data_IF_918054333036
#
_entry.id   IF_918054333036
#
_cell.length_a   1.000
_cell.length_b   1.000
_cell.length_c   1.000
_cell.angle_alpha   90.00
_cell.angle_beta   90.00
_cell.angle_gamma   90.00
#
_symmetry.space_group_name_H-M   'P 1'
#
loop_
_entity.id
_entity.type
_entity.pdbx_description
1 polymer ?
#
# COMPACT_ATOMS: atom_id res chain seq x y z
N UNK A 1 15.17 10.12 20.07
CA UNK A 1 15.74 8.78 19.81
C UNK A 1 14.81 8.72 18.66
N UNK A 2 15.44 8.23 18.13
CA UNK A 2 15.14 7.74 16.04
C UNK A 2 14.10 6.80 16.43
N UNK A 3 12.76 7.36 15.67
CA UNK A 3 11.38 6.05 15.54
C UNK A 3 11.78 6.12 14.00
N UNK A 4 12.51 6.40 13.42
CA UNK A 4 11.97 5.26 11.80
C UNK A 4 12.32 4.00 11.97
N UNK A 5 11.44 3.63 10.93
CA UNK A 5 11.05 2.34 10.82
C UNK A 5 12.78 1.58 10.15
N UNK A 6 13.20 0.29 10.80
CA UNK A 6 14.24 -0.05 10.35
C UNK A 6 14.22 -0.70 9.21
N UNK A 7 13.06 -0.85 8.52
CA UNK A 7 13.50 -1.13 6.83
C UNK A 7 13.87 0.43 5.73
N UNK A 8 13.22 1.69 6.64
CA UNK A 8 13.24 2.67 5.73
C UNK A 8 15.11 3.32 6.46
N UNK A 9 15.13 3.10 7.33
CA UNK A 9 17.08 2.99 7.44
C UNK A 9 17.57 2.23 6.83
N UNK A 10 17.12 0.98 6.39
CA UNK A 10 17.95 -0.09 5.59
C UNK A 10 18.08 0.32 4.03
N UNK A 11 16.92 1.48 3.86
CA UNK A 11 16.64 2.06 2.32
C UNK A 11 17.91 3.25 2.06
N UNK A 12 17.81 4.01 3.40
CA UNK A 12 18.22 5.47 3.78
C UNK A 12 20.03 4.84 3.33
N UNK A 13 20.45 3.56 4.48
CA UNK A 13 21.89 3.49 3.81
C UNK A 13 22.17 3.04 2.43
N UNK A 14 21.49 2.26 2.02
CA UNK A 14 21.36 1.89 0.31
C UNK A 14 21.37 2.79 -0.63
N UNK A 15 20.83 3.88 -0.46
CA UNK A 15 21.02 5.12 -1.30
C UNK A 15 22.21 5.73 -1.16
N UNK A 16 22.06 6.08 -0.02
CA UNK A 16 23.71 6.73 0.62
C UNK A 16 24.77 6.33 -0.31
N UNK A 17 24.89 4.74 0.30
CA UNK A 17 25.90 4.21 -0.47
C UNK A 17 26.12 4.10 -2.02
N UNK A 18 24.76 3.65 -2.45
CA UNK A 18 25.29 3.61 -4.14
C UNK A 18 25.20 4.77 -4.65
N UNK A 19 24.45 5.58 -4.23
CA UNK A 19 24.46 7.34 -4.92
C UNK A 19 26.32 7.62 -4.24
N UNK A 20 26.84 7.53 -3.57
CA UNK A 20 28.46 8.03 -3.12
C UNK A 20 29.16 7.07 -4.02
N UNK A 21 29.14 5.77 -4.60
CA UNK A 21 29.49 4.72 -5.34
C UNK A 21 29.69 5.57 -6.56
N UNK A 22 28.71 6.73 -6.81
CA UNK A 22 28.00 7.11 -8.37
C UNK A 22 27.02 6.86 -9.00
N UNK A 23 26.29 5.80 -8.47
CA UNK A 23 25.18 5.35 -9.14
C UNK A 23 24.23 6.65 -9.07
N UNK A 24 22.70 6.32 -10.10
CA UNK A 24 22.22 6.87 -10.03
C UNK A 24 20.95 6.56 -9.58
N UNK A 25 20.82 7.39 -8.55
CA UNK A 25 19.03 6.53 -7.57
C UNK A 25 17.90 6.97 -8.41
N UNK A 26 17.27 5.75 -8.38
CA UNK A 26 15.94 5.92 -8.95
C UNK A 26 14.96 5.14 -7.84
N UNK A 27 14.35 6.02 -7.43
CA UNK A 27 13.01 5.70 -6.01
C UNK A 27 11.62 5.53 -6.97
N UNK A 28 11.16 4.15 -6.62
CA UNK A 28 10.06 3.93 -7.25
C UNK A 28 9.08 4.19 -5.89
N UNK A 29 8.10 5.22 -6.14
CA UNK A 29 7.19 5.45 -4.93
C UNK A 29 6.49 6.67 -5.28
N UNK A 30 5.67 7.38 -4.09
CA UNK A 30 4.75 8.28 -4.54
C UNK A 30 5.99 9.99 -4.08
N UNK A 31 6.21 10.78 -5.07
CA UNK A 31 6.64 11.71 -4.87
C UNK A 31 6.85 12.90 -3.29
N UNK A 32 5.19 12.62 -2.88
CA UNK A 32 4.78 13.51 -1.95
C UNK A 32 4.87 12.75 -0.73
N UNK A 33 4.66 11.50 -0.72
CA UNK A 33 5.05 10.55 0.62
C UNK A 33 6.09 11.15 1.25
N UNK A 34 6.05 11.34 2.93
CA UNK A 34 7.25 11.85 3.79
C UNK A 34 8.61 10.33 3.20
N UNK A 35 8.06 9.72 3.56
CA UNK A 35 9.00 8.04 2.98
C UNK A 35 10.08 8.33 2.13
N UNK A 36 9.52 8.97 1.22
CA UNK A 36 9.78 8.80 -0.56
C UNK A 36 10.79 10.15 -0.17
N UNK A 37 10.26 11.46 0.39
CA UNK A 37 11.05 12.83 0.63
C UNK A 37 12.18 12.07 1.59
N UNK A 38 12.22 11.78 2.24
CA UNK A 38 13.04 11.08 3.29
C UNK A 38 14.27 10.43 2.73
N UNK A 39 13.88 9.44 1.81
CA UNK A 39 14.84 8.61 0.61
C UNK A 39 15.62 9.58 -0.17
N UNK A 40 14.95 10.82 -0.73
CA UNK A 40 15.49 11.56 -1.58
C UNK A 40 17.04 12.60 -0.80
N UNK A 41 16.55 12.58 0.41
CA UNK A 41 17.17 13.35 1.30
C UNK A 41 18.56 12.55 1.59
N UNK A 42 18.73 11.52 1.27
CA UNK A 42 19.88 10.55 1.40
C UNK A 42 20.47 10.31 0.79
N UNK A 43 20.17 10.87 -0.35
CA UNK A 43 20.69 10.35 -2.10
C UNK A 43 22.03 11.39 -1.94
N UNK A 44 23.51 11.16 -2.16
CA UNK A 44 24.44 12.29 -2.20
C UNK A 44 25.04 12.35 -3.84
N UNK A 45 24.06 11.91 -4.50
CA UNK A 45 23.70 12.24 -5.95
C UNK A 45 22.81 12.25 -6.79
N UNK A 46 22.88 12.17 -7.86
CA UNK A 46 21.38 12.21 -8.60
C UNK A 46 20.07 11.32 -8.32
N UNK A 47 19.50 11.16 -8.72
CA UNK A 47 18.17 10.68 -8.34
C UNK A 47 16.80 10.90 -9.38
N UNK A 48 15.53 10.33 -9.47
CA UNK A 48 14.65 10.56 -9.96
C UNK A 48 13.50 9.26 -9.15
N UNK A 49 12.51 10.14 -8.93
CA UNK A 49 11.18 9.45 -8.62
C UNK A 49 10.12 9.01 -9.89
N UNK A 50 10.16 7.60 -9.64
CA UNK A 50 9.00 7.01 -10.25
C UNK A 50 7.67 6.79 -9.87
N UNK A 51 7.08 7.76 -10.10
CA UNK A 51 5.45 6.94 -9.69
C UNK A 51 4.46 6.30 -10.63
N UNK A 52 5.02 6.33 -11.74
CA UNK A 52 3.76 5.80 -13.17
C UNK A 52 4.31 5.17 -14.23
N UNK A 53 3.93 4.13 -14.68
CA UNK A 53 4.45 3.18 -15.88
C UNK A 53 4.98 4.65 -16.92
N UNK A 54 4.54 5.43 -17.15
CA UNK A 54 4.66 6.58 -18.13
C UNK A 54 6.25 7.22 -17.78
N UNK A 55 6.58 7.43 -16.61
CA UNK A 55 7.65 7.92 -16.02
C UNK A 55 8.41 7.07 -16.20
N UNK A 56 8.41 6.07 -15.99
CA UNK A 56 9.69 5.06 -16.27
C UNK A 56 9.66 4.83 -17.55
N UNK A 57 8.82 5.07 -18.74
CA UNK A 57 9.15 5.13 -20.54
C UNK A 57 9.75 6.34 -20.19
N UNK A 58 9.24 7.64 -19.87
CA UNK A 58 10.42 8.71 -20.23
C UNK A 58 11.42 8.51 -19.76
N UNK A 59 11.65 8.06 -18.41
CA UNK A 59 13.05 8.58 -18.14
C UNK A 59 14.33 7.56 -19.20
N UNK A 60 15.47 8.31 -19.00
CA UNK A 60 16.30 8.89 -20.05
C UNK A 60 17.63 8.73 -19.39
N UNK A 61 18.63 7.70 -19.56
CA UNK A 61 19.78 7.94 -18.63
C UNK A 61 21.12 7.21 -19.52
N UNK A 62 22.28 7.63 -19.57
CA UNK A 62 23.13 7.28 -20.21
C UNK A 62 23.37 5.36 -19.92
N UNK A 63 23.45 4.67 -20.84
CA UNK A 63 23.45 3.15 -20.86
C UNK A 63 24.32 2.60 -20.22
N UNK A 64 26.41 3.85 -20.41
CA UNK A 64 27.05 3.46 -19.37
C UNK A 64 27.21 3.63 -17.94
N UNK A 65 26.64 4.03 -17.58
CA UNK A 65 26.50 4.47 -15.61
C UNK A 65 25.39 3.28 -15.51
N UNK A 66 25.89 3.29 -14.07
CA UNK A 66 24.76 2.09 -13.13
C UNK A 66 23.68 2.66 -12.61
N UNK A 67 22.79 2.46 -12.69
CA UNK A 67 21.57 2.75 -12.20
C UNK A 67 21.06 2.16 -10.76
N UNK A 68 20.96 2.15 -9.65
CA UNK A 68 20.46 1.49 -8.60
C UNK A 68 18.72 1.94 -8.11
N UNK A 69 18.01 0.86 -8.27
CA UNK A 69 16.25 1.03 -7.92
C UNK A 69 15.96 0.41 -6.92
N UNK A 70 15.32 1.18 -6.31
CA UNK A 70 14.74 0.84 -4.57
C UNK A 70 13.55 1.97 -4.83
N UNK A 71 12.60 1.02 -3.34
CA UNK A 71 10.78 1.51 -3.81
C UNK A 71 10.80 2.22 -2.51
N UNK A 72 9.28 2.35 -2.30
CA UNK A 72 8.63 2.79 -1.20
C UNK A 72 8.52 1.81 -0.49
N UNK A 73 8.12 1.66 0.75
CA UNK A 73 8.02 0.43 1.41
C UNK A 73 6.61 -0.17 1.82
N UNK A 74 6.04 1.04 1.45
CA UNK A 74 4.55 0.48 0.90
C UNK A 74 3.88 0.49 -0.53
N UNK A 75 5.05 0.64 -1.37
CA UNK A 75 4.52 0.42 -2.99
C UNK A 75 3.56 -0.56 -3.40
N UNK A 76 2.84 -0.50 -4.40
CA UNK A 76 2.04 -1.67 -4.77
C UNK A 76 2.92 -2.61 -5.39
N UNK A 77 3.44 -4.18 -4.64
CA UNK A 77 4.32 -4.86 -5.50
C UNK A 77 4.04 -5.44 -7.17
N UNK A 78 3.08 -5.65 -7.39
CA UNK A 78 2.85 -5.56 -8.43
C UNK A 78 3.34 -4.42 -9.76
N UNK A 79 2.65 -3.54 -9.34
CA UNK A 79 3.17 -2.56 -10.15
C UNK A 79 4.82 -2.04 -10.06
N UNK A 80 5.43 -2.45 -8.87
CA UNK A 80 7.28 -2.32 -8.45
C UNK A 80 7.24 -3.17 -9.60
N UNK A 81 6.95 -3.80 -9.60
CA UNK A 81 7.32 -5.31 -11.09
C UNK A 81 7.29 -4.81 -12.31
N UNK A 82 6.40 -4.21 -12.86
CA UNK A 82 5.86 -3.97 -14.15
C UNK A 82 7.00 -2.79 -14.42
N UNK A 83 6.95 -1.65 -12.89
CA UNK A 83 7.91 -0.65 -13.49
C UNK A 83 9.37 -0.93 -13.50
N UNK A 84 9.91 -2.24 -12.58
CA UNK A 84 11.37 -2.66 -13.22
C UNK A 84 11.59 -3.18 -14.11
N UNK A 85 10.43 -3.94 -14.79
CA UNK A 85 10.34 -4.94 -16.17
C UNK A 85 10.93 -3.46 -17.64
N UNK A 86 10.17 -2.83 -17.17
CA UNK A 86 10.43 -1.41 -17.95
C UNK A 86 11.83 -0.96 -18.25
N UNK A 87 12.20 -1.15 -17.03
CA UNK A 87 13.51 -0.64 -16.41
C UNK A 87 15.16 -1.70 -17.39
N UNK A 88 14.19 -3.17 -17.22
CA UNK A 88 15.51 -3.82 -17.73
C UNK A 88 15.43 -4.42 -19.22
N UNK A 89 13.95 -4.05 -19.87
CA UNK A 89 13.92 -3.80 -21.08
C UNK A 89 14.66 -2.36 -22.05
N UNK A 90 15.05 -1.49 -21.10
CA UNK A 90 16.01 -0.40 -21.97
C UNK A 90 17.33 -0.97 -21.23
N UNK A 91 17.76 -2.04 -21.23
CA UNK A 91 19.01 -2.69 -20.79
C UNK A 91 19.89 -1.20 -19.93
N UNK A 92 20.05 -0.87 -19.19
CA UNK A 92 20.22 -0.22 -18.17
C UNK A 92 21.28 -1.21 -17.63
N UNK A 93 22.72 -0.67 -17.15
CA UNK A 93 23.59 -1.22 -15.94
C UNK A 93 22.47 -1.53 -14.59
N UNK A 94 21.83 -1.71 -14.21
CA UNK A 94 20.86 -1.40 -13.42
C UNK A 94 20.87 -2.74 -11.94
N UNK A 95 20.86 -2.05 -10.76
CA UNK A 95 20.95 -2.64 -9.33
C UNK A 95 19.29 -2.58 -8.70
N UNK A 96 18.62 -3.73 -8.75
CA UNK A 96 17.35 -3.56 -8.56
C UNK A 96 17.25 -4.21 -7.15
N UNK A 97 16.94 -3.71 -5.72
CA UNK A 97 16.90 -3.66 -4.71
C UNK A 97 15.62 -3.97 -3.95
N UNK A 98 14.76 -4.92 -3.89
CA UNK A 98 13.40 -4.96 -3.49
C UNK A 98 13.34 -4.40 -2.42
N UNK A 99 12.70 -3.01 -2.24
CA UNK A 99 12.79 -2.40 -0.34
C UNK A 99 11.62 -2.52 -0.22
N UNK A 100 10.44 -3.18 -1.01
CA UNK A 100 8.64 -2.81 -0.51
C UNK A 100 9.30 -4.28 1.15
N UNK A 101 8.86 -3.56 2.19
CA UNK A 101 8.25 -4.66 3.43
C UNK A 101 7.62 -5.89 3.34
N UNK A 102 8.57 -6.93 3.52
CA UNK A 102 7.82 -7.92 3.37
C UNK A 102 6.46 -7.95 3.70
N UNK A 103 5.94 -7.42 4.92
CA UNK A 103 4.93 -8.05 5.77
C UNK A 103 3.48 -6.60 4.77
N UNK A 104 3.99 -5.95 4.34
CA UNK A 104 3.33 -5.09 3.11
C UNK A 104 2.92 -6.22 1.99
N UNK A 105 4.14 -7.13 1.28
CA UNK A 105 4.10 -7.43 -0.02
C UNK A 105 2.82 -9.15 0.65
N UNK A 106 3.08 -9.70 2.06
CA UNK A 106 2.39 -10.86 2.05
C UNK A 106 0.76 -10.32 2.58
N UNK A 107 0.83 -9.26 3.02
CA UNK A 107 -0.54 -8.28 2.98
C UNK A 107 -1.49 -8.60 1.66
N UNK A 108 -0.42 -7.31 0.94
CA UNK A 108 -1.48 -7.12 -0.22
C UNK A 108 -1.56 -8.47 -1.50
N UNK A 109 -0.61 -9.47 -0.88
CA UNK A 109 -0.91 -10.81 -1.53
C UNK A 109 -2.09 -11.33 -1.38
N UNK A 110 -1.90 -11.24 0.02
CA UNK A 110 -3.56 -12.10 0.62
C UNK A 110 -5.19 -11.21 0.07
N UNK A 111 -4.84 -10.02 0.69
CA UNK A 111 -5.70 -9.00 -0.05
C UNK A 111 -6.18 -9.43 -1.36
N UNK A 112 -6.03 -9.61 -2.04
CA UNK A 112 -5.73 -9.67 -3.93
C UNK A 112 -6.33 -11.13 -3.37
N UNK A 113 -5.86 -11.82 -2.91
CA UNK A 113 -6.23 -13.20 -2.78
C UNK A 113 -7.66 -13.65 -2.31
N UNK A 114 -7.98 -12.61 -1.21
CA UNK A 114 -9.47 -12.98 -0.69
C UNK A 114 -10.26 -12.22 -1.85
N UNK A 115 -9.88 -10.93 -1.99
CA UNK A 115 -10.79 -10.22 -3.32
C UNK A 115 -11.65 -10.89 -3.98
N UNK A 116 -10.53 -11.69 -4.64
CA UNK A 116 -10.93 -12.60 -6.12
C UNK A 116 -12.15 -13.95 -6.06
N UNK A 117 -12.08 -13.61 -4.00
CA UNK A 117 -13.25 -15.36 -4.19
C UNK A 117 -14.46 -14.98 -3.14
N UNK A 118 -14.62 -13.18 -3.17
CA UNK A 118 -15.79 -12.36 -2.16
C UNK A 118 -16.41 -11.96 -3.21
N UNK A 119 -18.06 -11.55 -2.51
CA UNK A 119 -18.63 -10.50 -3.39
C UNK A 119 -18.20 -9.00 -3.03
N UNK A 120 -18.05 -8.49 -2.01
CA UNK A 120 -17.65 -7.64 -1.77
C UNK A 120 -16.39 -7.32 -0.38
N UNK A 121 -15.60 -6.19 -0.84
CA UNK A 121 -14.33 -6.06 0.32
C UNK A 121 -14.23 -4.82 1.04
N UNK A 122 -13.97 -4.79 2.36
CA UNK A 122 -13.78 -4.14 3.82
C UNK A 122 -12.66 -4.01 3.37
N UNK A 123 -12.12 -2.61 3.48
CA UNK A 123 -10.54 -2.62 3.63
C UNK A 123 -10.48 -1.26 4.73
N UNK A 124 -10.48 -1.62 6.08
CA UNK A 124 -10.26 -1.37 7.11
C UNK A 124 -8.86 -0.07 7.69
N UNK A 125 -8.92 0.85 7.61
CA UNK A 125 -8.22 1.85 8.12
C UNK A 125 -8.12 3.36 8.35
N UNK A 126 -6.97 4.23 8.25
CA UNK A 126 -7.50 5.28 7.82
C UNK A 126 -6.48 5.62 6.43
N UNK A 127 -7.78 7.06 6.13
CA UNK A 127 -7.84 7.33 4.54
C UNK A 127 -6.62 7.91 4.34
N UNK A 128 -5.60 8.16 5.60
CA UNK A 128 -4.59 9.15 4.60
C UNK A 128 -3.21 8.32 4.99
N UNK A 129 -3.39 6.79 5.23
CA UNK A 129 -2.42 5.58 5.47
C UNK A 129 -1.78 5.39 4.26
N UNK A 130 -0.79 4.76 3.66
CA UNK A 130 0.06 4.97 2.27
C UNK A 130 -0.68 3.19 2.08
N UNK A 131 -0.49 2.89 3.09
CA UNK A 131 -0.67 0.67 3.12
C UNK A 131 -1.63 0.50 2.90
N UNK A 132 -2.92 1.46 3.58
CA UNK A 132 -4.91 1.08 3.49
C UNK A 132 -5.19 1.68 2.54
N UNK A 133 -4.28 2.54 1.31
CA UNK A 133 -4.83 3.03 0.46
C UNK A 133 -4.51 1.93 -0.81
N UNK A 134 -2.98 1.33 -0.76
CA UNK A 134 -2.59 0.45 -1.45
C UNK A 134 -3.61 -0.76 -1.43
N UNK A 135 -3.89 -1.29 -0.25
CA UNK A 135 -5.12 -2.15 0.05
C UNK A 135 -6.00 -1.98 -0.62
N UNK A 136 -6.93 -0.99 -0.80
CA UNK A 136 -8.26 -0.74 -1.18
C UNK A 136 -8.08 -1.06 -3.08
N UNK A 137 -6.75 0.22 -3.61
CA UNK A 137 -6.84 -0.11 -4.85
C UNK A 137 -6.66 -0.90 -5.33
N UNK A 138 -5.75 -2.80 -4.58
CA UNK A 138 -5.44 -3.91 -4.94
C UNK A 138 -6.84 -4.24 -4.96
N UNK A 139 -7.89 -4.34 -3.94
CA UNK A 139 -9.02 -5.10 -3.39
C UNK A 139 -10.00 -4.76 -4.86
N UNK A 140 -9.68 -3.26 -5.48
CA UNK A 140 -10.77 -2.63 -5.80
C UNK A 140 -10.49 -3.13 -7.54
N UNK A 141 -9.27 -3.17 -7.48
CA UNK A 141 -9.19 -3.97 -9.38
C UNK A 141 -9.55 -5.11 -9.67
N UNK A 142 -9.52 -6.24 -7.73
CA UNK A 142 -10.12 -7.61 -8.07
C UNK A 142 -11.47 -7.50 -7.64
N UNK A 143 -12.21 -6.61 -7.12
CA UNK A 143 -13.85 -6.92 -6.34
C UNK A 143 -14.46 -5.77 -6.57
N UNK A 144 -15.26 -5.40 -7.66
CA UNK A 144 -16.08 -4.17 -7.62
C UNK A 144 -16.89 -4.02 -6.76
N UNK A 145 -16.77 -4.42 -5.63
CA UNK A 145 -17.97 -4.01 -4.18
C UNK A 145 -16.57 -4.12 -3.50
N UNK A 146 -15.91 -3.12 -3.82
CA UNK A 146 -14.60 -2.79 -2.48
C UNK A 146 -14.84 -1.10 -1.83
N UNK A 147 -14.86 -1.31 -0.55
CA UNK A 147 -15.39 -0.44 0.22
C UNK A 147 -14.14 0.01 1.18
N UNK A 148 -14.02 1.53 1.42
CA UNK A 148 -13.06 1.77 2.64
C UNK A 148 -13.76 2.21 3.72
N UNK A 149 -12.89 1.57 4.55
CA UNK A 149 -14.00 1.72 6.01
C UNK A 149 -12.98 2.15 7.24
N UNK A 150 -13.63 3.29 7.44
CA UNK A 150 -12.11 4.10 8.65
C UNK A 150 -12.89 4.01 9.95
N UNK A 151 -14.15 4.47 10.18
CA UNK A 151 -15.20 4.20 11.14
C UNK A 151 -16.30 3.39 10.89
N UNK A 152 -16.99 2.46 11.75
CA UNK A 152 -18.38 1.42 11.92
C UNK A 152 -19.31 2.68 11.37
N UNK A 153 -19.39 4.23 11.28
CA UNK A 153 -20.37 5.15 11.03
C UNK A 153 -19.83 4.86 9.02
N UNK A 154 -18.73 4.46 8.30
CA UNK A 154 -18.40 3.81 7.16
C UNK A 154 -19.89 3.11 6.88
N UNK A 155 -19.43 1.63 7.74
CA UNK A 155 -20.11 0.23 7.34
C UNK A 155 -21.39 0.76 7.61
N UNK A 156 -22.29 1.57 8.29
CA UNK A 156 -23.49 1.09 8.23
C UNK A 156 -24.07 1.77 6.96
N UNK A 157 -23.30 2.81 6.45
CA UNK A 157 -23.76 3.58 5.26
C UNK A 157 -24.07 2.60 3.54
N UNK A 158 -23.15 0.95 3.95
CA UNK A 158 -22.92 0.37 2.56
C UNK A 158 -24.32 -1.12 2.93
N UNK A 159 -24.68 -1.44 1.82
CA UNK A 159 -25.16 -2.40 1.48
C UNK A 159 -24.53 -3.73 1.82
N UNK A 160 -23.94 -4.01 2.67
CA UNK A 160 -23.40 -5.26 3.30
C UNK A 160 -24.28 -6.16 3.46
N UNK A 161 -25.56 -5.97 3.82
CA UNK A 161 -26.48 -7.30 3.95
C UNK A 161 -27.17 -7.92 2.39
N UNK A 162 -26.49 -7.28 2.07
CA UNK A 162 -26.81 -8.17 0.37
C UNK A 162 -25.49 -8.74 -0.67
N UNK A 163 -24.65 -8.78 -0.14
CA UNK A 163 -23.52 -9.83 -0.05
C UNK A 163 -23.63 -11.24 0.57
N UNK A 164 -23.28 -12.18 0.41
CA UNK A 164 -23.01 -13.66 0.33
C UNK A 164 -21.95 -13.91 0.85
N UNK A 165 -20.90 -12.82 0.38
CA UNK A 165 -19.46 -13.11 0.83
C UNK A 165 -18.74 -12.19 1.10
N UNK A 166 -18.41 -11.75 2.17
CA UNK A 166 -17.88 -10.46 2.31
C UNK A 166 -15.97 -10.45 2.88
N UNK A 167 -15.56 -10.32 2.27
CA UNK A 167 -13.58 -10.04 2.87
C UNK A 167 -13.33 -8.80 3.77
N UNK A 168 -12.56 -9.00 4.61
CA UNK A 168 -11.95 -7.63 5.44
C UNK A 168 -10.32 -7.79 5.08
N UNK A 169 -10.16 -6.66 4.97
CA UNK A 169 -8.68 -6.80 5.34
C UNK A 169 -8.40 -5.44 5.60
N UNK A 170 -7.12 -5.07 6.65
CA UNK A 170 -7.03 -4.21 7.37
C UNK A 170 -5.51 -3.52 6.95
N UNK A 171 -5.42 -1.38 7.07
CA UNK A 171 -3.82 -1.40 6.66
C UNK A 171 -3.07 -1.86 8.47
N UNK A 172 -2.09 -1.79 8.39
CA UNK A 172 -0.95 -2.07 9.26
C UNK A 172 -0.67 -1.40 10.42
N UNK A 173 -1.09 -0.04 10.34
CA UNK A 173 -1.58 0.56 11.84
C UNK A 173 -2.96 0.84 12.30
N UNK A 174 -3.73 -0.22 11.76
CA UNK A 174 -5.51 -0.63 12.37
C UNK A 174 -5.60 -0.97 14.02
N UNK A 175 -6.22 -0.09 14.64
CA UNK A 175 -6.04 -1.02 15.70
C UNK A 175 -7.27 -2.33 15.45
N UNK A 176 -6.64 -3.20 16.45
CA UNK A 176 -7.31 -4.55 16.27
C UNK A 176 -9.06 -4.46 16.49
N UNK A 177 -9.06 -3.85 17.34
CA UNK A 177 -10.44 -3.70 17.80
C UNK A 177 -11.44 -2.57 17.21
N UNK A 178 -11.02 -2.27 15.98
CA UNK A 178 -12.12 -1.64 15.02
C UNK A 178 -12.26 -3.00 13.93
N UNK A 179 -11.02 -3.69 13.57
CA UNK A 179 -11.19 -4.81 12.86
C UNK A 179 -12.02 -5.75 13.28
N UNK A 180 -12.22 -5.95 14.73
CA UNK A 180 -13.13 -6.65 15.20
C UNK A 180 -14.98 -6.72 15.23
N UNK A 181 -14.56 -4.64 15.31
CA UNK A 181 -15.73 -4.08 15.55
C UNK A 181 -16.63 -4.24 13.80
N UNK A 182 -15.93 -4.31 13.27
CA UNK A 182 -16.11 -4.46 11.35
C UNK A 182 -16.73 -5.71 11.05
N UNK A 183 -15.88 -6.52 11.48
CA UNK A 183 -15.91 -7.87 11.41
C UNK A 183 -17.59 -8.38 12.21
N UNK A 184 -17.57 -8.19 13.71
CA UNK A 184 -18.60 -8.26 14.20
C UNK A 184 -20.27 -8.04 13.31
N UNK A 185 -19.81 -6.67 12.84
CA UNK A 185 -20.94 -6.04 12.26
C UNK A 185 -21.64 -6.73 10.95
N UNK A 186 -20.36 -7.02 10.50
CA UNK A 186 -20.56 -7.98 9.07
C UNK A 186 -21.52 -9.24 8.73
N UNK A 187 -21.08 -10.07 10.08
CA UNK A 187 -21.69 -11.01 10.52
C UNK A 187 -23.52 -11.16 11.10
N UNK A 188 -23.68 -9.47 11.40
CA UNK A 188 -24.88 -9.43 12.16
C UNK A 188 -25.82 -9.84 11.21
N UNK A 189 -27.16 -10.37 11.34
CA UNK A 189 -28.07 -9.93 10.46
C UNK A 189 -29.20 -8.70 10.55
N UNK A 190 -29.72 -8.04 9.67
CA UNK A 190 -30.52 -6.92 9.46
C UNK A 190 -31.46 -7.34 10.92
N UNK A 191 -31.85 -8.16 11.46
CA UNK A 191 -32.89 -8.02 12.89
C UNK A 191 -32.13 -7.81 13.97
N UNK A 192 -30.87 -7.78 13.84
CA UNK A 192 -30.09 -7.82 15.11
C UNK A 192 -29.63 -6.64 15.44
N UNK A 193 -28.95 -6.03 13.90
CA UNK A 193 -28.83 -4.52 13.97
C UNK A 193 -30.00 -3.83 14.72
N UNK A 194 -31.02 -3.81 13.90
CA UNK A 194 -32.43 -2.77 14.33
C UNK A 194 -32.37 -3.33 15.84
N UNK A 195 -32.37 -4.58 16.47
CA UNK A 195 -32.20 -4.41 18.34
C UNK A 195 -31.19 -3.76 18.98
N UNK A 196 -30.26 -3.88 18.23
CA UNK A 196 -28.92 -3.19 19.02
C UNK A 196 -28.78 -1.83 18.41
N UNK A 197 -29.70 -1.06 17.75
CA UNK A 197 -29.55 0.34 17.45
C UNK A 197 -30.81 1.02 18.54
N UNK A 198 -32.26 -0.12 19.02
CA UNK A 198 -33.10 0.30 19.41
C UNK A 198 -32.96 0.54 21.38
N UNK A 199 -31.47 -0.35 21.60
CA UNK A 199 -31.12 -0.36 22.88
C UNK A 199 -30.36 0.53 23.27
N UNK A 200 -28.99 0.59 22.06
CA UNK A 200 -28.45 1.99 22.22
C UNK A 200 -29.87 3.61 22.54
N UNK A 201 -30.69 3.80 21.66
CA UNK A 201 -31.41 5.05 21.47
C UNK A 201 -32.48 4.89 22.83
N UNK A 202 -32.49 4.01 23.76
CA UNK A 202 -32.89 3.64 24.86
C UNK A 202 -31.86 4.13 26.02
N UNK A 203 -30.92 4.03 25.78
CA UNK A 203 -29.82 3.77 27.25
C UNK A 203 -29.24 5.06 27.15
N UNK A 204 -29.21 6.01 25.90
CA UNK A 204 -28.38 7.32 25.85
C UNK A 204 -29.86 8.58 26.51
#
# INVERSE_FOLDING_TARGET
MDVTCPFVLKIHRIVEKESRAGAHIVIIGDPDHPEVVGICGWCMGPYTVIRTEQDALDFVFPIDKNICIVSQTTFNYNKFKDLVEIFLKKSYDSTVLKTICNATEERQTEARAIARKVDAMFVVGGRHSSNTQKLYEICKEECKNTYFIETLVDLESKPFQSFGRVGITAGASTPNKIIEEVQKMSEMSFEQMLDESFKTIRNG
#
